data_IF_053046870970
#
_entry.id   IF_053046870970
#
_cell.length_a   1.000
_cell.length_b   1.000
_cell.length_c   1.000
_cell.angle_alpha   90.00
_cell.angle_beta   90.00
_cell.angle_gamma   90.00
#
_symmetry.space_group_name_H-M   'P 1'
#
loop_
_entity.id
_entity.type
_entity.pdbx_description
1 polymer ?
#
# COMPACT_ATOMS: atom_id res chain seq x y z
N UNK A 1 10.67 10.21 -8.74
CA UNK A 1 9.27 10.03 -9.20
C UNK A 1 8.94 8.82 -9.72
N UNK A 2 7.77 8.74 -9.85
CA UNK A 2 7.28 7.22 -10.11
C UNK A 2 6.39 7.60 -11.65
N UNK A 3 6.56 7.08 -12.91
CA UNK A 3 6.36 7.97 -13.94
C UNK A 3 5.05 7.34 -14.28
N UNK A 4 4.01 6.23 -13.83
CA UNK A 4 2.65 6.42 -14.43
C UNK A 4 2.04 5.79 -13.33
N UNK A 5 1.16 6.27 -12.47
CA UNK A 5 0.20 5.98 -11.27
C UNK A 5 -1.12 5.54 -11.86
N UNK A 6 -1.62 5.75 -13.10
CA UNK A 6 -2.84 5.43 -13.68
C UNK A 6 -3.14 3.79 -13.30
N UNK A 7 -4.95 3.85 -13.20
CA UNK A 7 -5.65 2.36 -12.99
C UNK A 7 -4.91 1.38 -14.07
N UNK A 8 -4.77 1.77 -15.38
CA UNK A 8 -4.37 0.81 -15.98
C UNK A 8 -2.93 -0.11 -15.86
N UNK A 9 -2.50 1.00 -15.10
CA UNK A 9 -1.03 0.40 -14.55
C UNK A 9 -0.65 -0.33 -13.52
N UNK A 10 -1.66 0.56 -12.66
CA UNK A 10 -1.41 0.05 -11.16
C UNK A 10 -2.21 -1.54 -10.95
N UNK A 11 -3.76 -1.59 -11.32
CA UNK A 11 -4.47 -3.18 -11.32
C UNK A 11 -3.93 -4.16 -11.68
N UNK A 12 -3.06 -3.96 -13.10
CA UNK A 12 -2.45 -5.59 -13.52
C UNK A 12 -1.16 -5.86 -12.06
N UNK A 13 -0.68 -4.70 -11.48
CA UNK A 13 0.31 -5.08 -10.65
C UNK A 13 -0.23 -5.42 -9.35
N UNK A 14 -1.09 -5.22 -8.87
CA UNK A 14 -1.81 -5.48 -7.65
C UNK A 14 -2.49 -6.50 -8.12
N UNK A 15 -3.35 -7.19 -8.95
CA UNK A 15 -3.72 -8.60 -8.94
C UNK A 15 -2.64 -9.29 -8.99
N UNK A 16 -1.52 -9.09 -9.58
CA UNK A 16 -0.11 -9.94 -9.35
C UNK A 16 0.55 -10.51 -8.05
N UNK A 17 0.31 -9.41 -7.36
CA UNK A 17 0.89 -9.12 -5.75
C UNK A 17 0.01 -9.22 -4.79
N UNK A 18 -1.28 -9.21 -4.62
CA UNK A 18 -2.06 -9.19 -4.13
C UNK A 18 -2.91 -10.75 -3.99
N UNK A 19 -2.96 -11.29 -3.31
CA UNK A 19 -4.22 -12.48 -3.05
C UNK A 19 -5.65 -12.04 -3.58
N UNK A 20 -6.31 -12.83 -4.34
CA UNK A 20 -7.70 -11.99 -4.25
C UNK A 20 -8.53 -12.67 -3.19
N UNK A 21 -9.43 -11.62 -2.87
CA UNK A 21 -10.53 -12.01 -1.99
C UNK A 21 -9.91 -11.04 -0.51
N UNK A 22 -8.50 -10.48 -0.38
CA UNK A 22 -8.16 -9.39 0.42
C UNK A 22 -8.57 -8.07 1.00
N UNK A 23 -8.33 -7.83 1.83
CA UNK A 23 -8.78 -6.37 2.14
C UNK A 23 -7.80 -5.48 1.50
N UNK A 24 -8.40 -4.11 1.08
CA UNK A 24 -7.18 -3.16 0.44
C UNK A 24 -7.96 -2.25 0.67
N UNK A 25 -6.55 -1.60 1.85
CA UNK A 25 -7.30 0.36 1.98
C UNK A 25 -6.07 1.05 1.07
N UNK A 26 -6.84 2.00 0.47
CA UNK A 26 -6.12 3.13 -0.16
C UNK A 26 -6.63 4.36 0.42
N UNK A 27 -6.13 5.61 0.33
CA UNK A 27 -6.91 6.71 -0.46
C UNK A 27 -7.73 6.90 -1.14
N UNK A 28 -7.68 7.78 -0.87
CA UNK A 28 -8.96 8.86 -2.22
C UNK A 28 -8.40 9.07 -3.90
N UNK A 29 -7.23 8.66 -3.93
CA UNK A 29 -7.03 8.85 -5.20
C UNK A 29 -7.63 7.80 -6.21
N UNK A 30 -8.13 8.62 -7.63
CA UNK A 30 -8.74 8.40 -8.46
C UNK A 30 -7.68 7.26 -9.21
N UNK A 31 -6.81 6.69 -9.44
CA UNK A 31 -6.36 5.59 -9.77
C UNK A 31 -6.88 3.81 -9.09
N UNK A 32 -7.12 4.18 -7.74
CA UNK A 32 -7.77 2.77 -7.31
C UNK A 32 -9.33 3.06 -7.61
N UNK A 33 -10.17 3.79 -8.34
CA UNK A 33 -11.29 3.69 -8.76
C UNK A 33 -12.19 2.01 -9.19
N UNK A 34 -10.92 1.52 -9.65
CA UNK A 34 -10.94 0.32 -10.04
C UNK A 34 -11.15 -1.02 -9.76
N UNK A 35 -10.56 -0.88 -8.25
CA UNK A 35 -10.47 -1.62 -6.96
C UNK A 35 -12.28 -2.12 -6.63
N UNK A 36 -13.15 -0.96 -6.34
CA UNK A 36 -13.99 -0.89 -5.98
C UNK A 36 -15.31 -2.37 -7.15
N UNK A 37 -14.69 -2.31 -8.49
CA UNK A 37 -15.21 -3.43 -9.26
C UNK A 37 -14.22 -4.96 -9.38
N UNK A 38 -13.33 -4.65 -8.39
CA UNK A 38 -12.42 -5.54 -8.86
C UNK A 38 -12.69 -7.03 -7.87
N UNK A 39 -11.83 -7.96 -7.68
CA UNK A 39 -12.04 -9.31 -6.42
C UNK A 39 -11.31 -9.09 -5.01
N UNK A 40 -11.53 -7.64 -4.87
CA UNK A 40 -11.15 -7.11 -3.13
C UNK A 40 -11.83 -6.72 -2.51
N UNK A 41 -11.54 -6.73 -1.49
CA UNK A 41 -12.47 -6.04 -0.35
C UNK A 41 -12.12 -4.43 -0.60
N UNK A 42 -12.36 -3.89 -0.96
CA UNK A 42 -11.63 -2.50 -1.01
C UNK A 42 -12.67 -1.02 -0.17
N UNK A 43 -11.45 -0.79 0.88
CA UNK A 43 -11.84 0.45 1.42
C UNK A 43 -10.90 1.69 1.17
N UNK A 44 -11.57 2.75 1.29
CA UNK A 44 -11.14 3.81 0.69
C UNK A 44 -11.26 5.01 2.10
N UNK A 45 -10.13 5.34 3.07
CA UNK A 45 -10.12 6.05 3.78
C UNK A 45 -9.69 7.57 3.62
N UNK A 46 -10.80 8.69 3.61
CA UNK A 46 -10.51 9.54 3.29
C UNK A 46 -9.56 10.44 4.43
N UNK A 47 -8.12 10.44 4.17
CA UNK A 47 -7.49 11.02 5.13
C UNK A 47 -7.59 12.52 5.53
N UNK A 48 -8.30 13.27 4.51
CA UNK A 48 -8.79 14.68 4.66
C UNK A 48 -10.10 15.22 5.46
N UNK A 49 -10.92 14.10 5.51
CA UNK A 49 -11.81 14.08 6.01
C UNK A 49 -12.27 13.43 7.37
N UNK A 50 -11.00 12.42 7.40
CA UNK A 50 -11.58 11.54 8.82
C UNK A 50 -9.81 10.77 9.12
N UNK A 51 -9.66 11.35 10.75
CA UNK A 51 -8.30 11.05 11.24
C UNK A 51 -8.33 9.46 11.07
N UNK A 52 -9.46 8.56 11.34
CA UNK A 52 -9.38 7.27 11.64
C UNK A 52 -10.88 6.91 11.29
N UNK A 53 -10.91 5.78 10.42
CA UNK A 53 -11.88 4.25 10.73
C UNK A 53 -11.15 3.60 11.80
N UNK A 54 -12.07 3.47 12.38
CA UNK A 54 -11.85 2.54 13.63
C UNK A 54 -10.22 2.53 13.82
N UNK A 55 -9.66 1.60 14.01
CA UNK A 55 -8.38 0.99 13.96
C UNK A 55 -7.17 1.42 12.73
N UNK A 56 -8.31 1.51 11.58
CA UNK A 56 -7.93 1.80 10.68
C UNK A 56 -7.20 3.37 9.90
N UNK A 57 -5.68 3.68 10.48
CA UNK A 57 -4.97 4.83 9.99
C UNK A 57 -4.52 4.30 8.94
N UNK A 58 -4.20 5.22 7.66
CA UNK A 58 -3.72 5.69 6.51
C UNK A 58 -2.57 5.62 6.99
N UNK A 59 -2.57 7.19 8.04
CA UNK A 59 -1.53 7.65 8.48
C UNK A 59 -0.64 6.51 9.14
N UNK A 60 -1.45 5.59 9.45
CA UNK A 60 -0.30 4.32 10.43
C UNK A 60 0.58 3.24 9.14
N UNK A 61 -0.48 3.30 8.38
CA UNK A 61 -0.10 2.18 7.29
C UNK A 61 1.17 3.50 6.37
N UNK A 62 0.86 4.70 6.24
CA UNK A 62 2.20 5.34 5.78
C UNK A 62 3.30 5.44 6.68
N UNK A 63 3.09 5.77 8.06
CA UNK A 63 4.30 5.59 8.89
C UNK A 63 5.35 4.56 8.70
N UNK A 64 4.42 3.64 9.36
CA UNK A 64 4.82 1.95 8.95
C UNK A 64 5.65 1.97 7.62
N UNK A 65 5.49 2.22 6.38
CA UNK A 65 6.57 2.45 5.05
C UNK A 65 7.17 3.20 4.75
N UNK A 66 7.11 4.64 5.74
CA UNK A 66 8.17 6.20 5.81
C UNK A 66 9.19 5.53 6.69
N UNK A 67 8.96 4.56 8.10
CA UNK A 67 10.14 3.99 9.20
C UNK A 67 10.77 2.42 8.02
N UNK A 68 10.20 1.87 7.40
CA UNK A 68 11.13 0.76 6.31
C UNK A 68 11.59 1.15 5.50
N UNK A 69 11.07 2.09 4.90
CA UNK A 69 12.23 2.97 3.83
C UNK A 69 13.48 3.40 4.41
N UNK A 70 13.36 4.25 5.69
CA UNK A 70 14.33 4.77 6.05
C UNK A 70 15.45 3.89 6.53
N UNK A 71 14.61 2.39 7.33
CA UNK A 71 15.65 1.13 8.02
C UNK A 71 15.92 1.08 6.35
N UNK A 72 15.37 0.23 5.56
CA UNK A 72 15.86 0.02 4.53
C UNK A 72 17.13 1.05 3.71
N UNK A 73 17.11 1.99 3.49
CA UNK A 73 18.04 3.45 3.19
C UNK A 73 19.07 2.94 3.60
N UNK A 74 19.50 2.56 5.25
CA UNK A 74 20.53 2.76 5.76
C UNK A 74 21.41 1.65 5.64
N UNK A 75 20.77 0.39 4.37
CA UNK A 75 21.65 -0.94 4.04
C UNK A 75 21.82 -0.69 2.72
N UNK A 76 22.02 0.44 1.97
CA UNK A 76 22.36 1.34 1.14
C UNK A 76 21.84 -0.31 -0.40
N UNK A 77 20.59 -0.57 -0.23
CA UNK A 77 20.01 -1.73 -1.11
C UNK A 77 20.25 -2.93 -0.37
N UNK A 78 19.10 -3.68 -0.61
CA UNK A 78 19.13 -5.15 0.71
C UNK A 78 18.65 -5.98 -0.46
N UNK A 79 19.49 -7.14 -0.07
CA UNK A 79 18.67 -8.56 -1.32
C UNK A 79 17.29 -8.92 -0.51
N UNK A 80 16.60 -8.94 -2.14
CA UNK A 80 15.37 -9.01 -2.27
C UNK A 80 15.05 -10.69 -1.01
N UNK A 81 15.87 -11.44 -1.04
CA UNK A 81 15.85 -12.37 -0.49
C UNK A 81 15.91 -12.08 1.20
N UNK A 82 16.31 -10.90 1.20
CA UNK A 82 16.17 -10.85 2.90
C UNK A 82 15.54 -9.50 3.52
N UNK A 83 14.83 -8.79 2.54
CA UNK A 83 13.66 -8.25 2.78
C UNK A 83 12.15 -8.76 3.34
N UNK A 84 12.14 -9.36 3.60
CA UNK A 84 10.74 -10.54 4.57
C UNK A 84 11.54 -10.08 6.00
N UNK A 85 12.31 -10.97 5.86
CA UNK A 85 12.97 -11.06 7.34
C UNK A 85 12.90 -9.50 8.10
N UNK A 86 13.57 -8.30 7.43
CA UNK A 86 13.84 -7.59 7.80
C UNK A 86 11.91 -6.73 8.32
N UNK A 87 11.09 -7.09 7.49
CA UNK A 87 9.70 -6.52 7.98
C UNK A 87 8.94 -7.37 8.65
N UNK A 88 9.24 -8.71 9.26
CA UNK A 88 9.32 -9.47 10.08
C UNK A 88 9.51 -8.64 11.35
N UNK A 89 10.73 -8.55 11.48
CA UNK A 89 10.99 -8.01 12.63
C UNK A 89 10.99 -6.29 12.82
N UNK A 90 9.81 -5.36 12.11
CA UNK A 90 9.60 -4.46 12.55
C UNK A 90 8.34 -4.05 12.64
#
# INVERSE_FOLDING_TARGET
MVENTKSETLLPVIKRKIKPDSWVYTDTYRSYDALDVSEFHHERINHSELFAVKQNHINGIENFWNQAKRILRKYNGINRKKLSLILEGM
#
